data_IF_392752857801
#
_entry.id   IF_392752857801
#
_cell.length_a   1.000
_cell.length_b   1.000
_cell.length_c   1.000
_cell.angle_alpha   90.00
_cell.angle_beta   90.00
_cell.angle_gamma   90.00
#
_symmetry.space_group_name_H-M   'P 1'
#
loop_
_entity.id
_entity.type
_entity.pdbx_description
1 polymer ?
#
# COMPACT_ATOMS: atom_id res chain seq x y z
N UNK A 1 44.67 -19.77 -18.39
CA UNK A 1 45.49 -18.09 -17.62
C UNK A 1 43.82 -17.34 -17.49
N UNK A 2 43.69 -17.63 -16.54
CA UNK A 2 42.15 -16.65 -16.14
C UNK A 2 42.67 -15.22 -15.44
N UNK A 3 42.29 -14.29 -15.99
CA UNK A 3 43.07 -12.57 -15.83
C UNK A 3 41.28 -12.93 -14.81
N UNK A 4 41.54 -13.19 -13.65
CA UNK A 4 40.74 -12.51 -12.85
C UNK A 4 40.85 -11.30 -12.26
N UNK A 5 39.12 -10.47 -12.86
CA UNK A 5 39.48 -9.31 -13.09
C UNK A 5 39.25 -9.55 -11.56
N UNK A 6 40.17 -8.54 -10.47
CA UNK A 6 39.41 -7.92 -9.08
C UNK A 6 39.38 -6.86 -9.37
N UNK A 7 37.97 -6.79 -9.39
CA UNK A 7 37.39 -5.28 -9.12
C UNK A 7 37.29 -4.61 -7.99
N UNK A 8 37.91 -3.71 -7.91
CA UNK A 8 38.80 -3.25 -6.80
C UNK A 8 37.12 -2.40 -6.11
N UNK A 9 37.73 -2.02 -5.02
CA UNK A 9 36.12 -1.50 -3.59
C UNK A 9 35.80 -0.21 -4.20
N UNK A 10 36.83 0.40 -4.53
CA UNK A 10 36.86 1.66 -5.60
C UNK A 10 36.09 1.68 -6.92
N UNK A 11 36.31 0.76 -7.17
CA UNK A 11 35.56 0.62 -8.91
C UNK A 11 34.02 0.23 -8.66
N UNK A 12 33.77 -0.46 -7.66
CA UNK A 12 32.29 -0.76 -7.17
C UNK A 12 31.39 0.06 -6.77
N UNK A 13 32.12 1.00 -6.11
CA UNK A 13 30.83 2.13 -5.36
C UNK A 13 30.99 1.43 -3.95
N UNK A 14 30.30 2.33 -2.96
CA UNK A 14 29.97 2.36 -1.51
C UNK A 14 28.29 1.14 -1.91
N UNK A 15 28.21 0.95 -0.91
CA UNK A 15 26.97 -0.32 -0.44
C UNK A 15 25.89 0.44 -0.69
N UNK A 16 26.08 1.73 -0.66
CA UNK A 16 24.91 2.91 -0.69
C UNK A 16 24.30 3.35 -2.21
N UNK A 17 25.55 3.43 -3.20
CA UNK A 17 25.39 3.65 -4.25
C UNK A 17 24.99 2.31 -5.13
N UNK A 18 25.21 1.04 -4.26
CA UNK A 18 24.83 0.05 -5.45
C UNK A 18 23.77 -0.20 -5.46
N UNK A 19 22.96 0.15 -4.06
CA UNK A 19 21.37 0.19 -3.71
C UNK A 19 21.15 1.08 -4.49
N UNK A 20 21.04 2.39 -4.35
CA UNK A 20 20.74 3.45 -5.54
C UNK A 20 20.48 3.00 -7.08
N UNK A 21 21.76 2.75 -7.90
CA UNK A 21 21.82 1.35 -8.93
C UNK A 21 21.22 0.65 -9.18
N UNK A 22 20.68 -0.06 -8.06
CA UNK A 22 19.56 -1.41 -7.94
C UNK A 22 18.07 -0.57 -8.24
N UNK A 23 17.83 0.39 -7.45
CA UNK A 23 16.54 0.92 -7.17
C UNK A 23 16.54 1.63 -8.95
N UNK A 24 17.07 2.36 -9.23
CA UNK A 24 17.11 2.85 -10.61
C UNK A 24 16.85 1.85 -11.98
N UNK A 25 17.27 0.99 -11.49
CA UNK A 25 17.44 -0.65 -12.55
C UNK A 25 16.18 -1.03 -12.40
N UNK A 26 15.06 -1.12 -10.83
CA UNK A 26 14.14 -1.61 -10.46
C UNK A 26 12.83 -0.73 -11.40
N UNK A 27 12.96 0.90 -11.24
CA UNK A 27 12.05 1.35 -11.55
C UNK A 27 12.24 1.67 -13.09
N UNK A 28 13.45 2.19 -14.05
CA UNK A 28 13.32 1.85 -15.38
C UNK A 28 13.36 0.68 -16.35
N UNK A 29 14.17 0.08 -15.92
CA UNK A 29 14.13 -1.22 -16.91
C UNK A 29 12.79 -2.54 -16.61
N UNK A 30 12.79 -2.70 -15.04
CA UNK A 30 11.78 -3.53 -14.65
C UNK A 30 10.48 -3.06 -14.17
N UNK A 31 10.31 -1.81 -14.46
CA UNK A 31 8.96 -0.77 -14.20
C UNK A 31 8.32 -1.11 -13.19
N UNK A 32 8.86 -1.64 -11.82
CA UNK A 32 8.67 -1.90 -10.97
C UNK A 32 7.53 -0.43 -9.99
N UNK A 33 6.74 -0.37 -9.38
CA UNK A 33 5.79 -0.04 -8.42
C UNK A 33 6.83 1.63 -7.74
N UNK A 34 6.69 2.63 -7.80
CA UNK A 34 7.68 3.42 -6.58
C UNK A 34 7.37 2.34 -5.39
N UNK A 35 6.01 2.35 -4.88
CA UNK A 35 6.15 1.08 -3.20
C UNK A 35 7.01 0.59 -3.11
N UNK A 36 7.27 -0.62 -4.57
CA UNK A 36 7.80 -1.32 -4.33
C UNK A 36 9.56 -1.36 -4.36
N UNK A 37 9.75 -0.05 -5.25
CA UNK A 37 11.34 0.38 -5.10
C UNK A 37 11.27 0.73 -3.75
N UNK A 38 10.41 1.58 -3.37
CA UNK A 38 10.96 2.13 -1.64
C UNK A 38 10.73 1.08 -0.44
N UNK A 39 10.21 0.33 -0.87
CA UNK A 39 9.90 -0.71 0.03
C UNK A 39 11.72 -1.81 0.24
N UNK A 40 11.96 -2.03 -1.30
CA UNK A 40 13.09 -2.89 -1.21
C UNK A 40 14.66 -1.82 -0.99
N UNK A 41 14.06 -0.64 -1.44
CA UNK A 41 15.62 0.35 -0.67
C UNK A 41 15.83 0.27 0.92
N UNK A 42 14.58 0.48 1.70
CA UNK A 42 14.22 0.21 3.15
C UNK A 42 15.02 -0.68 3.57
N UNK A 43 14.51 -2.09 2.86
CA UNK A 43 14.79 -2.89 3.71
C UNK A 43 16.54 -3.27 3.29
N UNK A 44 17.01 -3.35 2.07
CA UNK A 44 18.52 -3.31 1.93
C UNK A 44 19.15 -2.35 2.48
N UNK A 45 18.95 -0.85 2.99
CA UNK A 45 19.29 0.10 3.49
C UNK A 45 19.30 -0.77 5.14
N UNK A 46 18.92 -1.05 5.72
CA UNK A 46 18.76 -1.36 7.46
C UNK A 46 19.40 -2.86 7.11
N UNK A 47 19.39 -3.52 6.79
CA UNK A 47 20.78 -4.80 6.23
C UNK A 47 22.22 -4.10 6.11
N UNK A 48 22.45 -3.44 5.22
CA UNK A 48 23.71 -2.85 5.18
C UNK A 48 23.67 -2.32 6.63
N UNK A 49 23.24 -1.10 7.41
CA UNK A 49 23.46 -0.17 8.25
C UNK A 49 23.35 -1.69 9.60
N UNK A 50 23.03 -2.87 9.59
CA UNK A 50 23.13 -3.42 10.82
C UNK A 50 24.54 -4.25 10.26
N UNK A 51 24.29 -4.84 9.37
CA UNK A 51 25.62 -5.58 8.56
C UNK A 51 26.85 -4.96 9.47
N UNK A 52 27.17 -3.60 8.72
CA UNK A 52 28.28 -3.00 8.89
C UNK A 52 28.41 -2.48 10.35
N UNK A 53 27.53 -2.14 10.97
CA UNK A 53 28.02 -1.90 13.01
C UNK A 53 27.76 -3.71 13.23
N UNK A 54 27.57 -4.46 12.79
CA UNK A 54 27.38 -5.72 14.27
C UNK A 54 29.00 -6.80 13.55
N UNK A 55 29.84 -6.39 12.25
CA UNK A 55 30.89 -7.17 11.72
C UNK A 55 31.97 -5.93 10.90
N UNK A 56 31.50 -4.67 10.52
CA UNK A 56 32.72 -4.05 9.73
C UNK A 56 32.87 -4.06 8.67
N UNK A 57 31.72 -4.87 7.81
CA UNK A 57 31.71 -5.22 6.35
C UNK A 57 30.74 -4.21 5.76
N UNK A 58 31.44 -3.32 4.84
CA UNK A 58 31.07 -2.77 3.69
C UNK A 58 31.19 -2.54 2.48
N UNK A 59 31.49 -3.71 1.98
CA UNK A 59 32.38 -4.13 1.01
C UNK A 59 30.90 -5.03 0.27
N UNK A 60 30.33 -4.98 -0.46
CA UNK A 60 29.75 -6.26 -1.06
C UNK A 60 30.03 -8.01 -1.44
N UNK A 61 31.68 -7.66 -1.61
CA UNK A 61 32.09 -8.94 -2.36
C UNK A 61 32.49 -9.71 -1.06
N UNK A 62 32.39 -9.00 0.42
CA UNK A 62 33.14 -9.71 1.35
C UNK A 62 31.59 -10.10 1.95
N UNK A 63 30.35 -9.65 1.70
CA UNK A 63 28.86 -10.39 2.19
C UNK A 63 28.87 -11.57 2.06
N UNK A 64 28.83 -12.26 3.12
CA UNK A 64 28.43 -13.67 2.77
C UNK A 64 26.94 -14.26 3.48
N UNK A 65 26.80 -15.43 3.28
CA UNK A 65 25.30 -16.11 3.91
C UNK A 65 25.44 -16.11 4.95
N UNK A 66 26.65 -16.20 5.97
CA UNK A 66 26.25 -15.86 7.55
C UNK A 66 26.18 -14.56 7.71
N UNK A 67 26.37 -13.94 7.03
CA UNK A 67 26.32 -12.08 7.27
C UNK A 67 24.74 -12.44 7.69
N UNK A 68 24.10 -12.53 6.31
CA UNK A 68 22.50 -12.60 5.42
C UNK A 68 21.80 -13.70 6.52
N UNK A 69 21.99 -14.60 7.13
CA UNK A 69 21.21 -15.39 8.20
C UNK A 69 21.42 -15.06 9.50
N UNK A 70 22.73 -14.39 10.26
CA UNK A 70 22.33 -13.47 11.75
C UNK A 70 21.56 -12.42 11.10
N UNK A 71 21.41 -11.74 10.07
CA UNK A 71 20.19 -10.19 9.96
C UNK A 71 18.88 -11.37 9.84
N UNK A 72 18.74 -12.11 8.94
CA UNK A 72 17.65 -12.73 9.09
C UNK A 72 16.89 -13.06 10.43
N UNK A 73 18.22 -14.08 11.21
CA UNK A 73 17.95 -14.27 12.65
C UNK A 73 17.60 -13.40 13.45
N UNK A 74 18.41 -11.87 13.26
CA UNK A 74 18.27 -10.75 14.22
C UNK A 74 16.43 -10.27 13.61
N UNK A 75 16.36 -10.02 12.88
CA UNK A 75 14.74 -9.70 12.45
C UNK A 75 13.72 -10.39 12.77
N UNK A 76 13.97 -11.89 13.21
CA UNK A 76 13.10 -12.98 13.83
C UNK A 76 12.97 -12.42 15.03
N UNK A 77 13.82 -12.56 16.00
CA UNK A 77 14.38 -12.39 17.52
C UNK A 77 13.71 -10.93 17.49
N UNK A 78 14.38 -10.26 16.42
CA UNK A 78 13.07 -8.56 16.87
C UNK A 78 11.36 -8.72 16.66
N UNK A 79 11.10 -9.79 16.28
CA UNK A 79 9.89 -10.01 16.39
C UNK A 79 9.24 -9.76 15.23
N UNK A 80 9.12 -9.32 13.56
CA UNK A 80 9.35 -9.17 12.74
C UNK A 80 8.12 -10.26 12.13
N UNK A 81 7.34 -9.24 11.17
CA UNK A 81 6.41 -11.03 10.52
C UNK A 81 6.67 -11.28 10.01
N UNK A 82 6.24 -12.31 9.31
CA UNK A 82 6.77 -13.54 8.15
C UNK A 82 6.59 -12.80 6.88
N UNK A 83 5.43 -11.41 6.72
CA UNK A 83 5.76 -10.81 5.57
C UNK A 83 6.72 -10.10 5.50
N UNK A 84 6.65 -9.21 6.26
CA UNK A 84 8.19 -8.06 6.50
C UNK A 84 9.63 -9.11 6.20
N UNK A 85 9.86 -10.15 6.56
CA UNK A 85 10.78 -11.16 6.50
C UNK A 85 10.75 -11.45 5.06
N UNK A 86 9.45 -12.05 4.78
CA UNK A 86 9.64 -12.16 3.10
C UNK A 86 9.79 -11.47 2.23
N UNK A 87 9.28 -10.59 2.35
CA UNK A 87 9.95 -8.83 1.59
C UNK A 87 11.63 -8.39 1.73
N UNK A 88 11.80 -8.49 3.16
CA UNK A 88 13.07 -8.82 2.96
C UNK A 88 14.19 -9.91 1.87
N UNK A 89 13.73 -11.02 2.06
CA UNK A 89 14.55 -11.92 1.25
C UNK A 89 14.13 -11.88 0.03
N UNK A 90 13.31 -11.47 -0.52
CA UNK A 90 12.40 -11.05 -1.79
C UNK A 90 13.77 -9.94 -2.19
N UNK A 91 13.96 -8.58 -1.43
CA UNK A 91 14.29 -7.69 -2.18
C UNK A 91 16.30 -7.85 -2.08
N UNK A 92 16.79 -8.75 -0.83
CA UNK A 92 17.85 -9.01 -0.83
C UNK A 92 18.28 -10.13 -2.04
N UNK A 93 17.87 -10.97 -2.18
CA UNK A 93 17.93 -12.13 -3.14
C UNK A 93 18.01 -11.12 -4.92
N UNK A 94 16.85 -10.18 -5.11
CA UNK A 94 16.79 -9.15 -6.11
C UNK A 94 18.15 -8.35 -6.07
N UNK A 95 18.46 -8.36 -5.14
CA UNK A 95 19.82 -7.20 -5.22
C UNK A 95 21.00 -7.65 -5.75
N UNK A 96 21.48 -8.78 -4.96
CA UNK A 96 22.24 -9.38 -5.12
C UNK A 96 22.45 -10.32 -6.44
N UNK A 97 21.24 -11.11 -6.92
CA UNK A 97 20.97 -11.21 -8.43
C UNK A 97 21.84 -9.84 -8.97
N UNK A 98 21.08 -8.97 -9.38
CA UNK A 98 21.39 -7.95 -9.86
C UNK A 98 23.21 -7.79 -9.92
N UNK A 99 23.65 -8.01 -8.36
CA UNK A 99 25.21 -7.46 -8.62
C UNK A 99 25.78 -8.36 -9.64
N UNK A 100 25.65 -9.86 -9.25
CA UNK A 100 26.20 -10.90 -9.60
C UNK A 100 26.33 -10.76 -11.35
N UNK A 101 24.67 -10.49 -11.78
CA UNK A 101 24.81 -10.03 -13.15
C UNK A 101 25.34 -8.84 -14.12
N UNK A 102 25.66 -8.33 -13.37
CA UNK A 102 26.78 -6.90 -13.33
C UNK A 102 28.13 -7.53 -13.00
N UNK A 103 28.74 -8.17 -12.78
CA UNK A 103 29.89 -8.45 -12.16
C UNK A 103 30.68 -7.75 -11.10
N UNK A 104 29.64 -7.52 -9.89
CA UNK A 104 29.90 -6.91 -9.11
C UNK A 104 30.69 -7.55 -8.19
N UNK A 105 29.82 -8.92 -7.97
CA UNK A 105 30.27 -9.57 -7.06
C UNK A 105 30.30 -11.00 -7.36
N UNK A 106 31.12 -12.01 -7.11
CA UNK A 106 30.92 -13.69 -7.94
C UNK A 106 30.09 -14.58 -7.47
N UNK A 107 29.88 -14.28 -6.23
CA UNK A 107 28.93 -15.21 -5.97
C UNK A 107 27.59 -14.29 -5.29
N UNK A 108 26.24 -15.69 -5.09
CA UNK A 108 25.14 -15.03 -4.78
C UNK A 108 24.91 -15.03 -3.19
N UNK A 109 25.14 -14.39 -2.11
CA UNK A 109 25.18 -14.73 -0.91
C UNK A 109 23.70 -14.98 -0.47
N UNK A 110 22.58 -14.55 -1.29
CA UNK A 110 21.28 -14.99 -0.82
C UNK A 110 20.94 -17.01 -1.29
N UNK A 111 21.93 -17.72 -1.49
CA UNK A 111 21.61 -18.90 -2.37
C UNK A 111 20.86 -19.65 -1.41
N UNK A 112 21.26 -19.72 -0.02
CA UNK A 112 20.53 -20.24 1.03
C UNK A 112 19.59 -20.05 2.04
N UNK A 113 19.11 -18.56 1.68
CA UNK A 113 18.21 -17.76 2.02
C UNK A 113 17.03 -18.20 2.06
N UNK A 114 15.79 -18.36 2.83
CA UNK A 114 14.63 -18.95 2.81
C UNK A 114 13.87 -18.44 3.15
N UNK A 115 12.50 -17.57 2.39
CA UNK A 115 11.50 -16.80 2.72
C UNK A 115 10.60 -18.04 3.75
N UNK A 116 10.20 -17.05 5.57
CA UNK A 116 9.24 -18.11 5.95
C UNK A 116 7.95 -18.11 5.30
N UNK A 117 7.10 -19.12 5.50
CA UNK A 117 6.07 -19.76 5.17
C UNK A 117 4.70 -18.56 5.99
N UNK A 118 4.28 -17.74 4.68
CA UNK A 118 3.32 -16.86 5.28
C UNK A 118 1.85 -17.77 4.82
N UNK A 119 1.63 -17.42 6.57
CA UNK A 119 -0.01 -18.33 6.31
C UNK A 119 -0.74 -16.89 6.40
N UNK A 120 -1.97 -16.88 5.27
CA UNK A 120 -2.19 -15.48 4.99
C UNK A 120 -3.59 -16.06 5.59
N UNK A 121 -4.31 -15.08 6.83
CA UNK A 121 -5.57 -15.04 7.08
C UNK A 121 -6.34 -14.97 6.46
N UNK A 122 -7.61 -15.58 6.67
CA UNK A 122 -8.59 -15.13 5.48
C UNK A 122 -8.76 -13.83 6.18
N UNK A 123 -9.14 -12.93 4.42
CA UNK A 123 -9.53 -11.59 5.38
C UNK A 123 -10.99 -11.27 5.59
N UNK A 124 -10.81 -10.24 7.10
CA UNK A 124 -11.94 -10.11 7.78
C UNK A 124 -12.90 -9.08 6.61
N UNK A 125 -14.24 -9.16 6.57
CA UNK A 125 -15.21 -8.48 6.42
C UNK A 125 -16.11 -8.45 7.69
N UNK A 126 -16.70 -6.74 7.22
CA UNK A 126 -17.94 -6.21 7.82
C UNK A 126 -19.08 -7.06 7.09
N UNK A 127 -20.24 -7.45 8.41
CA UNK A 127 -21.59 -8.02 8.15
C UNK A 127 -22.28 -6.17 7.31
N UNK A 128 -22.98 -6.46 6.94
CA UNK A 128 -24.38 -5.42 6.74
C UNK A 128 -24.72 -4.70 7.80
N UNK A 129 -25.05 -5.52 8.92
CA UNK A 129 -25.45 -4.73 9.77
C UNK A 129 -23.88 -3.70 10.55
N UNK A 130 -22.47 -4.27 10.88
CA UNK A 130 -22.11 -3.53 10.87
C UNK A 130 -21.53 -1.91 9.84
N UNK A 131 -21.17 -2.14 8.91
CA UNK A 131 -21.42 -1.72 8.05
C UNK A 131 -22.35 -0.43 8.01
N UNK A 132 -24.00 -0.71 8.19
CA UNK A 132 -25.01 0.40 8.57
C UNK A 132 -24.29 0.56 10.01
N UNK A 133 -23.78 0.31 10.87
CA UNK A 133 -23.51 0.88 12.31
C UNK A 133 -22.06 1.66 11.99
N UNK A 134 -21.14 1.29 11.14
CA UNK A 134 -20.05 2.62 10.89
C UNK A 134 -20.20 3.55 10.25
N UNK A 135 -21.50 3.69 8.87
CA UNK A 135 -21.78 4.07 8.33
C UNK A 135 -22.67 5.58 9.03
N UNK A 136 -23.14 5.19 10.28
CA UNK A 136 -24.13 5.84 11.11
C UNK A 136 -23.24 6.09 12.20
N UNK A 137 -22.25 6.07 12.43
CA UNK A 137 -21.41 6.82 13.35
C UNK A 137 -20.43 8.20 13.25
N UNK A 138 -20.57 8.80 11.89
CA UNK A 138 -20.17 10.30 11.52
C UNK A 138 -21.30 11.18 12.26
N UNK A 139 -20.98 12.13 13.18
CA UNK A 139 -21.49 13.28 13.71
C UNK A 139 -21.73 14.31 12.67
N UNK A 140 -22.48 15.32 12.71
CA UNK A 140 -23.49 16.30 11.64
C UNK A 140 -22.29 17.51 11.64
N UNK A 141 -21.11 17.68 12.58
CA UNK A 141 -20.34 18.75 12.15
C UNK A 141 -19.15 18.52 10.72
N UNK A 142 -18.98 19.57 10.44
CA UNK A 142 -17.68 19.57 8.67
C UNK A 142 -17.24 18.55 8.93
N UNK A 143 -16.57 18.18 9.86
CA UNK A 143 -15.74 16.32 10.25
C UNK A 143 -16.53 15.50 9.84
N UNK A 144 -17.44 15.32 10.45
CA UNK A 144 -18.42 13.90 10.04
C UNK A 144 -19.09 14.10 8.72
N UNK A 145 -19.28 14.98 8.24
CA UNK A 145 -20.39 15.41 6.88
C UNK A 145 -19.12 14.60 6.20
N UNK A 146 -17.57 15.14 6.07
CA UNK A 146 -16.52 14.82 5.20
C UNK A 146 -16.70 13.37 5.59
N UNK A 147 -16.37 12.94 6.68
CA UNK A 147 -15.82 11.68 7.35
C UNK A 147 -17.04 10.25 6.72
N UNK A 148 -18.65 10.82 6.60
CA UNK A 148 -19.46 9.97 6.16
C UNK A 148 -19.27 10.29 4.64
N UNK A 149 -19.20 11.09 4.17
CA UNK A 149 -18.90 10.99 2.21
C UNK A 149 -18.25 9.98 2.34
N UNK A 150 -16.54 10.71 2.86
CA UNK A 150 -15.50 9.23 2.56
C UNK A 150 -15.69 7.80 2.90
N UNK A 151 -16.80 7.67 4.20
CA UNK A 151 -16.70 6.37 4.28
C UNK A 151 -17.76 5.89 3.34
N UNK A 152 -19.04 6.71 2.82
CA UNK A 152 -20.11 6.23 2.24
C UNK A 152 -19.33 5.61 0.77
N UNK A 153 -18.23 6.52 0.14
CA UNK A 153 -18.15 6.05 -1.25
C UNK A 153 -16.82 4.87 -1.10
N UNK A 154 -16.22 4.96 -0.20
CA UNK A 154 -15.47 3.84 -0.15
C UNK A 154 -16.23 2.41 0.16
N UNK A 155 -17.02 2.46 0.97
CA UNK A 155 -18.17 1.06 1.22
C UNK A 155 -19.16 0.91 -0.02
N UNK A 156 -19.16 1.73 -0.98
CA UNK A 156 -20.11 1.62 -2.07
C UNK A 156 -19.18 1.56 -3.19
N UNK A 157 -17.53 2.08 -3.44
CA UNK A 157 -17.31 1.37 -4.87
C UNK A 157 -15.79 0.52 -4.17
N UNK A 158 -14.99 0.69 -3.21
CA UNK A 158 -14.36 -0.42 -2.85
C UNK A 158 -12.99 0.68 -3.09
N UNK A 159 -12.99 1.63 -3.24
CA UNK A 159 -11.58 2.06 -3.65
C UNK A 159 -10.46 1.83 -2.82
N UNK A 160 -8.92 2.04 -3.65
CA UNK A 160 -8.06 2.20 -2.22
C UNK A 160 -7.58 3.27 -1.98
N UNK A 161 -7.46 2.99 -0.61
CA UNK A 161 -7.30 4.14 0.12
C UNK A 161 -6.24 5.47 -0.63
N UNK A 162 -5.03 4.92 -0.74
CA UNK A 162 -4.53 5.87 -1.63
C UNK A 162 -5.38 6.56 -2.90
N UNK A 163 -6.04 5.77 -3.81
CA UNK A 163 -7.17 6.00 -5.04
C UNK A 163 -8.22 7.18 -4.47
N UNK A 164 -8.74 6.47 -3.16
CA UNK A 164 -9.52 7.95 -2.62
C UNK A 164 -9.08 9.21 -2.13
N UNK A 165 -8.21 8.97 -1.20
CA UNK A 165 -7.04 10.15 -0.88
C UNK A 165 -6.61 11.14 -1.74
N UNK A 166 -6.50 10.50 -3.19
CA UNK A 166 -5.85 11.13 -4.75
C UNK A 166 -6.80 11.82 -5.31
N UNK A 167 -8.06 11.15 -4.98
CA UNK A 167 -9.35 12.13 -6.14
C UNK A 167 -9.32 13.68 -5.59
N UNK A 168 -9.06 14.28 -6.69
CA UNK A 168 -9.20 16.15 -7.20
C UNK A 168 -11.04 16.17 -7.53
N UNK A 169 -11.21 17.39 -7.36
CA UNK A 169 -12.50 17.82 -7.86
C UNK A 169 -12.95 17.74 -9.41
N UNK A 170 -11.50 17.44 -9.79
CA UNK A 170 -11.62 17.26 -11.82
C UNK A 170 -12.32 15.81 -12.10
N UNK A 171 -11.64 14.80 -10.81
CA UNK A 171 -12.02 13.25 -11.63
C UNK A 171 -13.28 13.22 -10.89
N UNK A 172 -14.28 13.65 -10.37
CA UNK A 172 -15.67 13.75 -9.60
C UNK A 172 -16.86 14.28 -10.64
N UNK A 173 -17.56 13.51 -10.97
CA UNK A 173 -18.85 13.82 -11.80
C UNK A 173 -19.57 13.65 -11.28
N UNK A 174 -20.44 14.43 -10.38
CA UNK A 174 -21.48 14.41 -9.31
C UNK A 174 -23.39 14.55 -10.04
N UNK A 175 -23.17 14.94 -11.26
CA UNK A 175 -24.26 14.67 -12.04
C UNK A 175 -24.65 13.34 -12.81
N UNK A 176 -23.47 12.81 -12.91
CA UNK A 176 -23.26 11.41 -13.73
C UNK A 176 -22.88 10.11 -12.90
N UNK A 177 -22.73 10.91 -11.32
CA UNK A 177 -22.39 9.94 -10.28
C UNK A 177 -21.05 9.26 -10.71
N UNK A 178 -20.12 9.35 -10.95
CA UNK A 178 -18.86 9.11 -11.50
C UNK A 178 -17.31 9.03 -11.07
N UNK A 179 -16.69 8.67 -10.79
CA UNK A 179 -15.40 8.93 -10.30
C UNK A 179 -14.62 8.61 -11.67
N UNK A 180 -13.27 9.35 -11.59
CA UNK A 180 -12.43 8.95 -12.68
C UNK A 180 -11.14 8.97 -11.95
N UNK A 181 -10.64 7.40 -11.27
CA UNK A 181 -9.49 6.93 -11.04
C UNK A 181 -8.29 6.91 -11.78
N UNK A 182 -7.10 8.21 -11.56
CA UNK A 182 -5.92 8.02 -12.15
C UNK A 182 -5.20 6.96 -11.56
N UNK A 183 -4.32 6.73 -12.69
CA UNK A 183 -3.28 5.36 -12.60
C UNK A 183 -3.04 4.72 -13.89
N UNK A 184 -1.91 3.86 -13.90
CA UNK A 184 -1.49 3.10 -14.92
C UNK A 184 -2.67 2.78 -15.88
N UNK A 185 -3.80 2.24 -15.28
CA UNK A 185 -5.17 2.13 -15.86
C UNK A 185 -6.33 2.31 -15.77
N UNK A 186 -6.28 4.04 -16.40
CA UNK A 186 -7.35 4.73 -15.60
C UNK A 186 -8.82 4.14 -16.26
N UNK A 187 -9.72 4.36 -14.48
CA UNK A 187 -10.81 3.60 -14.85
C UNK A 187 -12.36 4.96 -14.34
N UNK A 188 -13.35 4.30 -14.98
CA UNK A 188 -14.15 5.04 -14.36
C UNK A 188 -15.33 4.17 -13.62
N UNK A 189 -15.63 4.55 -11.95
CA UNK A 189 -16.42 3.94 -10.92
C UNK A 189 -17.61 5.25 -11.33
N UNK A 190 -19.16 4.05 -11.46
CA UNK A 190 -20.11 4.73 -11.12
C UNK A 190 -20.14 4.41 -9.27
N UNK A 191 -20.91 5.13 -8.79
CA UNK A 191 -21.54 5.12 -7.61
C UNK A 191 -22.76 5.58 -7.21
N UNK A 192 -23.25 4.75 -6.14
CA UNK A 192 -24.65 4.84 -5.73
C UNK A 192 -25.55 6.62 -5.95
N UNK A 193 -26.73 6.78 -5.56
CA UNK A 193 -27.31 7.70 -5.77
C UNK A 193 -27.17 8.34 -4.29
N UNK A 194 -27.24 7.52 -3.23
CA UNK A 194 -26.75 7.44 -1.59
C UNK A 194 -25.99 8.57 -1.55
N UNK A 195 -24.93 7.75 -2.21
CA UNK A 195 -23.55 8.21 -2.18
C UNK A 195 -23.43 9.68 -2.47
N UNK A 196 -23.78 10.03 -3.30
CA UNK A 196 -24.10 11.18 -4.27
C UNK A 196 -24.48 12.47 -3.42
N UNK A 197 -25.47 11.96 -3.07
CA UNK A 197 -26.13 12.94 -1.79
C UNK A 197 -24.93 13.47 -0.54
N UNK A 198 -24.52 12.64 0.32
CA UNK A 198 -23.39 12.94 0.89
C UNK A 198 -22.06 13.38 0.61
N UNK A 199 -21.81 13.21 -0.73
CA UNK A 199 -20.99 14.45 -1.44
C UNK A 199 -21.42 15.69 -1.78
N UNK A 200 -22.25 15.55 -2.42
CA UNK A 200 -23.35 16.92 -2.04
C UNK A 200 -23.10 17.62 -0.84
N UNK A 201 -23.35 17.18 -0.28
CA UNK A 201 -23.41 17.80 1.27
C UNK A 201 -22.37 18.37 1.97
N UNK A 202 -21.07 17.43 1.69
CA UNK A 202 -20.09 17.93 1.59
C UNK A 202 -19.15 18.57 1.12
N UNK A 203 -19.64 19.05 -0.32
CA UNK A 203 -18.78 19.82 -1.31
C UNK A 203 -19.80 21.37 -0.88
N UNK A 204 -20.63 21.25 -0.77
CA UNK A 204 -21.63 22.48 -0.43
C UNK A 204 -21.80 22.99 0.82
N UNK A 205 -21.49 22.27 1.79
CA UNK A 205 -21.23 22.99 3.48
C UNK A 205 -20.27 23.23 4.07
N UNK A 206 -19.57 21.74 4.10
CA UNK A 206 -18.51 21.30 4.83
C UNK A 206 -16.67 21.63 4.28
N UNK A 207 -16.47 21.51 2.83
CA UNK A 207 -15.61 21.34 2.86
C UNK A 207 -14.76 22.67 2.18
N UNK A 208 -15.39 23.54 1.88
CA UNK A 208 -15.04 24.91 2.44
C UNK A 208 -14.73 25.11 3.73
N UNK A 209 -15.46 25.16 4.88
CA UNK A 209 -15.24 25.38 6.03
C UNK A 209 -14.30 24.66 6.35
N UNK A 210 -13.71 23.38 6.07
CA UNK A 210 -12.39 23.02 6.14
C UNK A 210 -11.24 23.36 5.64
N UNK A 211 -11.36 23.82 4.61
CA UNK A 211 -10.51 24.61 3.60
C UNK A 211 -10.21 26.11 4.31
N UNK A 212 -10.64 26.88 4.78
CA UNK A 212 -10.63 28.02 5.41
C UNK A 212 -9.60 28.82 4.56
N UNK A 213 -8.37 29.74 5.56
CA UNK A 213 -7.57 30.74 4.18
C UNK A 213 -7.16 29.85 3.70
N UNK A 214 -6.69 28.08 3.17
CA UNK A 214 -6.16 27.93 2.75
C UNK A 214 -6.05 27.53 0.91
N UNK A 215 -4.88 27.71 0.58
CA UNK A 215 -4.79 27.58 -0.69
C UNK A 215 -5.38 26.00 -1.29
N UNK A 216 -6.31 26.19 -1.95
CA UNK A 216 -7.06 24.99 -2.56
C UNK A 216 -6.32 24.56 -3.61
N UNK A 217 -5.61 23.28 -3.15
CA UNK A 217 -4.81 22.30 -4.60
C UNK A 217 -5.80 21.26 -5.06
N UNK A 218 -7.21 21.55 -4.79
CA UNK A 218 -8.32 20.60 -5.75
C UNK A 218 -8.32 19.25 -4.95
N UNK A 219 -7.87 18.92 -4.17
CA UNK A 219 -8.21 17.72 -3.51
C UNK A 219 -9.56 17.48 -3.06
N UNK A 220 -10.36 16.83 -3.75
CA UNK A 220 -11.67 16.45 -2.96
C UNK A 220 -12.21 16.12 -1.06
N UNK A 221 -11.14 15.58 -0.22
CA UNK A 221 -11.30 15.37 0.42
C UNK A 221 -10.24 16.10 1.46
N UNK A 222 -10.68 17.07 2.34
CA UNK A 222 -9.62 17.81 3.01
C UNK A 222 -9.55 17.18 4.52
N UNK A 223 -8.55 17.48 5.28
CA UNK A 223 -8.15 17.51 6.81
C UNK A 223 -8.33 18.63 7.31
N UNK A 224 -8.59 18.77 8.50
CA UNK A 224 -8.55 19.88 9.35
C UNK A 224 -7.91 21.00 9.85
N UNK A 225 -6.57 20.68 8.44
CA UNK A 225 -5.65 22.21 8.53
C UNK A 225 -5.76 22.57 6.80
N UNK A 226 -7.42 21.72 6.40
CA UNK A 226 -7.55 22.51 4.73
C UNK A 226 -6.71 21.65 3.42
N UNK A 227 -5.85 20.85 4.16
CA UNK A 227 -4.57 20.12 2.96
C UNK A 227 -5.51 18.57 2.58
N UNK A 228 -5.21 18.19 1.90
CA UNK A 228 -4.88 16.60 1.90
C UNK A 228 -5.24 15.68 2.86
N UNK A 229 -6.64 14.84 2.83
CA UNK A 229 -6.39 13.83 4.08
C UNK A 229 -5.11 12.78 3.79
N UNK A 230 -4.57 12.81 4.76
CA UNK A 230 -3.60 11.88 4.91
C UNK A 230 -4.02 9.95 4.93
N UNK A 231 -2.95 9.37 4.85
CA UNK A 231 -3.73 8.00 4.76
C UNK A 231 -3.50 7.35 6.87
N UNK A 232 -2.67 8.10 7.46
CA UNK A 232 -2.74 8.29 8.70
C UNK A 232 -4.02 8.72 9.58
N UNK A 233 -4.60 9.68 8.60
CA UNK A 233 -5.56 10.58 9.15
C UNK A 233 -6.77 9.29 8.60
N UNK A 234 -7.01 9.19 7.61
CA UNK A 234 -8.22 8.56 7.02
C UNK A 234 -7.95 6.81 8.08
N UNK A 235 -6.90 6.24 8.27
CA UNK A 235 -6.51 4.97 9.64
C UNK A 235 -6.82 5.26 10.90
N UNK A 236 -6.71 6.68 11.42
CA UNK A 236 -7.35 7.37 12.35
C UNK A 236 -8.84 7.28 12.74
N UNK A 237 -9.49 7.82 11.57
CA UNK A 237 -10.85 7.82 11.57
C UNK A 237 -11.51 6.56 11.46
N UNK A 238 -11.09 5.75 10.47
CA UNK A 238 -12.07 4.41 10.73
C UNK A 238 -12.05 3.87 11.96
N UNK A 239 -10.51 3.35 12.61
CA UNK A 239 -10.79 2.95 13.90
C UNK A 239 -11.30 3.38 14.93
N UNK A 240 -11.41 5.36 15.20
CA UNK A 240 -12.44 6.04 16.08
C UNK A 240 -14.04 5.21 15.55
N UNK A 241 -14.38 5.55 14.57
CA UNK A 241 -16.00 5.38 14.21
C UNK A 241 -16.04 3.56 14.57
N UNK A 242 -14.84 2.42 14.04
CA UNK A 242 -15.42 1.42 14.34
C UNK A 242 -15.80 1.10 16.11
N UNK A 243 -14.68 1.89 16.83
CA UNK A 243 -14.77 1.33 18.27
C UNK A 243 -15.99 2.37 18.61
N UNK A 244 -16.69 3.25 18.08
CA UNK A 244 -18.18 3.93 18.44
C UNK A 244 -18.81 3.20 17.88
N UNK A 245 -18.85 2.67 16.75
CA UNK A 245 -20.01 1.44 16.53
C UNK A 245 -20.25 0.36 17.32
N UNK A 246 -19.48 0.19 17.90
CA UNK A 246 -18.90 -1.38 18.78
C UNK A 246 -18.73 -2.18 17.45
N UNK A 247 -17.97 -2.26 16.67
CA UNK A 247 -17.55 -3.02 15.63
C UNK A 247 -16.10 -4.22 16.23
N UNK A 248 -16.16 -5.60 16.59
CA UNK A 248 -15.14 -6.02 17.26
C UNK A 248 -14.19 -6.27 15.93
N UNK A 249 -14.50 -6.10 14.62
CA UNK A 249 -13.47 -6.45 14.10
C UNK A 249 -12.69 -5.31 13.93
N UNK A 250 -11.42 -5.69 13.58
CA UNK A 250 -10.09 -4.31 13.58
C UNK A 250 -10.70 -4.15 12.30
N UNK A 251 -10.57 -3.03 12.49
CA UNK A 251 -10.95 -2.06 10.86
C UNK A 251 -9.59 -1.58 10.38
N UNK A 252 -9.78 -1.79 9.19
CA UNK A 252 -8.44 -0.94 8.09
C UNK A 252 -9.10 -0.95 6.65
N UNK A 253 -8.63 0.06 6.08
CA UNK A 253 -9.33 0.67 4.38
C UNK A 253 -9.24 -0.93 3.88
N UNK A 254 -7.95 -1.72 4.09
CA UNK A 254 -8.77 -3.25 3.66
C UNK A 254 -9.71 -3.95 3.78
N UNK A 255 -9.93 -3.68 4.92
CA UNK A 255 -11.41 -4.71 5.87
C UNK A 255 -12.57 -4.09 4.76
N UNK A 256 -12.52 -2.53 4.77
CA UNK A 256 -14.18 -1.76 4.07
C UNK A 256 -14.08 -2.45 2.80
N UNK A 257 -12.62 -2.52 2.25
CA UNK A 257 -12.52 -2.86 0.43
C UNK A 257 -12.90 -4.20 0.17
N UNK A 258 -12.58 -4.88 1.39
CA UNK A 258 -12.51 -6.12 1.24
C UNK A 258 -14.24 -6.62 1.20
N UNK A 259 -15.04 -5.90 2.35
CA UNK A 259 -16.32 -5.57 2.45
C UNK A 259 -16.80 -5.48 1.44
N UNK A 260 -16.82 -4.40 1.12
CA UNK A 260 -17.53 -4.22 -0.57
C UNK A 260 -17.56 -5.68 -1.33
N UNK A 261 -16.11 -5.72 -1.86
CA UNK A 261 -16.05 -6.91 -2.45
C UNK A 261 -17.06 -8.17 -2.65
N UNK A 262 -17.39 -8.34 -0.93
CA UNK A 262 -17.89 -9.71 -1.07
C UNK A 262 -19.19 -9.64 -1.06
N UNK A 263 -19.61 -8.29 -0.33
CA UNK A 263 -21.19 -7.94 -0.22
C UNK A 263 -21.86 -7.96 -1.98
N UNK A 264 -20.87 -6.75 -3.21
CA UNK A 264 -20.99 -7.02 -4.11
C UNK A 264 -21.38 -8.24 -5.19
N UNK A 265 -20.57 -9.13 -4.44
CA UNK A 265 -20.64 -10.59 -5.23
C UNK A 265 -21.74 -11.34 -4.80
N UNK A 266 -21.68 -11.67 -3.40
CA UNK A 266 -23.41 -12.01 -2.70
C UNK A 266 -24.51 -11.21 -3.05
N UNK A 267 -24.66 -10.25 -3.50
CA UNK A 267 -25.87 -9.43 -4.02
C UNK A 267 -25.85 -9.46 -5.59
N UNK A 268 -25.17 -10.09 -6.40
CA UNK A 268 -25.43 -11.29 -7.35
C UNK A 268 -24.60 -10.43 -8.44
N UNK A 269 -23.89 -9.49 -8.26
CA UNK A 269 -22.62 -8.76 -8.90
C UNK A 269 -21.97 -9.83 -9.88
N UNK A 270 -21.49 -9.31 -10.98
CA UNK A 270 -20.77 -10.00 -12.21
C UNK A 270 -19.62 -9.75 -11.73
N UNK A 271 -18.68 -11.11 -11.73
CA UNK A 271 -17.37 -10.94 -10.47
C UNK A 271 -16.35 -10.12 -11.89
N UNK A 272 -16.44 -10.04 -12.83
CA UNK A 272 -16.22 -8.98 -13.93
C UNK A 272 -16.39 -8.00 -14.17
N UNK A 273 -17.31 -7.38 -13.33
CA UNK A 273 -17.30 -6.21 -13.30
C UNK A 273 -16.86 -5.45 -11.95
N UNK A 274 -16.63 -6.84 -10.65
CA UNK A 274 -16.24 -6.18 -9.12
C UNK A 274 -14.71 -6.49 -9.82
N UNK A 275 -14.34 -7.24 -10.08
CA UNK A 275 -12.85 -6.77 -10.96
C UNK A 275 -11.97 -5.39 -11.64
N UNK A 276 -13.40 -5.08 -12.04
CA UNK A 276 -13.06 -4.03 -12.92
C UNK A 276 -13.15 -2.77 -11.86
N UNK A 277 -14.18 -2.64 -11.40
CA UNK A 277 -14.44 -1.65 -10.47
C UNK A 277 -13.01 -1.24 -9.26
N UNK A 278 -12.59 -3.11 -8.36
CA UNK A 278 -11.45 -2.52 -7.82
C UNK A 278 -10.27 -2.56 -8.77
N UNK A 279 -10.32 -2.99 -9.86
CA UNK A 279 -8.76 -2.26 -10.39
C UNK A 279 -8.01 -3.77 -10.18
N UNK A 280 -8.43 -4.72 -9.90
CA UNK A 280 -7.65 -5.62 -9.97
C UNK A 280 -6.93 -6.27 -11.20
N UNK A 281 -5.35 -6.57 -11.64
CA UNK A 281 -4.69 -7.18 -12.43
C UNK A 281 -5.16 -8.47 -12.56
N UNK A 282 -5.42 -9.21 -11.67
CA UNK A 282 -5.85 -10.53 -11.52
C UNK A 282 -7.37 -11.12 -11.27
N UNK A 283 -8.19 -12.45 -11.72
CA UNK A 283 -9.64 -12.80 -11.18
C UNK A 283 -9.17 -13.81 -9.99
N UNK A 284 -7.92 -14.35 -10.02
CA UNK A 284 -7.83 -14.66 -8.60
C UNK A 284 -8.04 -14.28 -7.48
N UNK A 285 -7.68 -12.64 -7.27
CA UNK A 285 -8.09 -12.14 -6.13
C UNK A 285 -9.15 -11.66 -5.99
N UNK A 286 -10.11 -11.64 -6.82
CA UNK A 286 -11.61 -11.34 -6.82
C UNK A 286 -12.49 -12.81 -6.44
N UNK A 287 -11.95 -13.49 -6.90
CA UNK A 287 -12.71 -14.67 -6.64
C UNK A 287 -12.44 -15.57 -5.23
N UNK A 288 -11.21 -14.90 -4.82
CA UNK A 288 -11.09 -14.91 -3.19
C UNK A 288 -12.33 -14.84 -2.34
N UNK A 289 -13.14 -13.50 -2.73
CA UNK A 289 -14.10 -13.26 -2.17
C UNK A 289 -15.22 -14.22 -2.26
N UNK A 290 -15.77 -14.80 -3.49
CA UNK A 290 -16.82 -16.25 -3.22
C UNK A 290 -16.98 -16.88 -2.20
N UNK A 291 -15.88 -17.46 -1.54
CA UNK A 291 -16.01 -18.37 -0.15
C UNK A 291 -16.18 -17.56 1.05
N UNK A 292 -16.55 -16.42 1.05
CA UNK A 292 -16.00 -15.40 2.56
C UNK A 292 -17.28 -15.07 2.95
#
# INVERSE_FOLDING_TARGET
MDIMVSITRLERGSMEELIRKFIEHLEKDERKSANTCQSYYRDLRQMVDWISSSFGVDDAAVYSGSNLKEYYDFLVNAGKSPATISRFVASAKAFFEYLTRQGLILHDPCTALKAPKVIRKKPSILTEAETVKLLSAPEEDNKGVRDKAMLELMCDTGLRVSELLGITLSDIDVQKRQITVPGSRTRKIQYDKKVNRYLEEYLETSRNALLGDQKDEGYLFLNVSGESMSRQGFWKLIKKYGKEAGIGTELTPHVLRHSFAAHALRSGKDIKKVQSILGHSDLSTTSGYLNM
#
